data_IF_852785375540
#
_entry.id   IF_852785375540
#
_cell.length_a   1.000
_cell.length_b   1.000
_cell.length_c   1.000
_cell.angle_alpha   90.00
_cell.angle_beta   90.00
_cell.angle_gamma   90.00
#
_symmetry.space_group_name_H-M   'P 1'
#
loop_
_entity.id
_entity.type
_entity.pdbx_description
1 polymer ?
#
# COMPACT_ATOMS: atom_id res chain seq x y z
N UNK A 1 -10.51 -15.99 -12.40
CA UNK A 1 -11.84 -15.42 -11.36
C UNK A 1 -12.30 -13.95 -11.83
N UNK A 2 -13.49 -14.14 -11.85
CA UNK A 2 -13.76 -12.76 -11.65
C UNK A 2 -14.41 -11.79 -11.38
N UNK A 3 -13.87 -10.51 -11.50
CA UNK A 3 -13.71 -9.35 -10.56
C UNK A 3 -15.13 -8.90 -10.52
N UNK A 4 -15.51 -8.73 -9.09
CA UNK A 4 -17.00 -8.26 -9.15
C UNK A 4 -17.13 -7.84 -7.38
N UNK A 5 -17.34 -6.73 -7.41
CA UNK A 5 -17.87 -6.28 -5.80
C UNK A 5 -18.33 -6.77 -4.77
N UNK A 6 -17.64 -7.48 -3.21
CA UNK A 6 -18.50 -7.35 -2.47
C UNK A 6 -19.85 -7.07 -2.29
N UNK A 7 -20.70 -7.15 -2.55
CA UNK A 7 -21.35 -6.90 -2.30
C UNK A 7 -21.88 -8.24 -0.98
N UNK A 8 -21.96 -7.66 0.49
CA UNK A 8 -21.89 -8.30 1.42
C UNK A 8 -22.01 -9.75 1.86
N UNK A 9 -20.41 -10.51 1.69
CA UNK A 9 -19.93 -11.32 2.59
C UNK A 9 -18.58 -11.63 3.09
N UNK A 10 -17.82 -10.39 3.75
CA UNK A 10 -16.69 -10.48 3.87
C UNK A 10 -15.79 -9.17 3.72
N UNK A 11 -14.81 -9.01 4.75
CA UNK A 11 -13.79 -7.69 3.97
C UNK A 11 -12.44 -8.39 4.40
N UNK A 12 -11.51 -7.55 4.10
CA UNK A 12 -10.40 -7.52 4.15
C UNK A 12 -9.70 -6.39 4.54
N UNK A 13 -8.51 -6.70 5.58
CA UNK A 13 -7.86 -5.35 6.00
C UNK A 13 -6.50 -5.28 5.50
N UNK A 14 -6.95 -3.91 4.30
CA UNK A 14 -5.31 -4.17 4.01
C UNK A 14 -4.44 -3.31 4.63
N UNK A 15 -4.52 -2.72 5.02
CA UNK A 15 -2.86 -1.63 6.51
C UNK A 15 -3.56 -1.23 7.74
N UNK A 16 -2.83 -1.06 8.23
CA UNK A 16 -3.44 -0.04 9.45
C UNK A 16 -2.04 1.02 9.19
N UNK A 17 -2.45 1.98 10.03
CA UNK A 17 -1.66 3.38 10.33
C UNK A 17 -1.05 2.92 11.77
N UNK A 18 0.29 2.90 11.87
CA UNK A 18 1.39 2.37 12.70
C UNK A 18 2.13 3.69 13.22
N UNK A 19 2.20 4.58 12.08
CA UNK A 19 2.56 5.89 12.82
C UNK A 19 1.57 7.16 11.86
N UNK A 20 1.44 8.03 12.82
CA UNK A 20 1.19 9.17 12.33
C UNK A 20 1.55 10.79 12.74
N UNK A 21 2.03 10.91 12.42
CA UNK A 21 2.98 12.94 12.76
C UNK A 21 2.22 14.37 12.01
N UNK A 22 1.39 14.91 12.17
CA UNK A 22 0.85 16.09 11.36
C UNK A 22 1.92 16.83 10.77
N UNK A 23 1.57 16.81 9.67
CA UNK A 23 2.33 17.69 8.71
C UNK A 23 3.68 17.27 8.12
N UNK A 24 4.02 15.75 8.39
CA UNK A 24 5.29 15.43 8.07
C UNK A 24 5.09 13.75 7.77
N UNK A 25 4.02 12.84 8.50
CA UNK A 25 4.32 11.70 7.81
C UNK A 25 3.45 10.57 8.40
N UNK A 26 2.97 9.83 7.19
CA UNK A 26 2.19 8.92 7.93
C UNK A 26 2.62 7.60 7.26
N UNK A 27 2.08 6.43 8.51
CA UNK A 27 2.96 4.80 7.79
C UNK A 27 1.75 3.47 7.71
N UNK A 28 1.84 2.88 7.46
CA UNK A 28 0.95 1.97 7.41
C UNK A 28 1.44 0.82 7.25
N UNK A 29 1.02 -0.33 8.44
CA UNK A 29 1.97 -1.68 7.94
C UNK A 29 0.82 -2.56 7.53
N UNK A 30 1.00 -3.89 6.61
CA UNK A 30 0.54 -4.27 5.44
C UNK A 30 0.49 -4.83 4.22
N UNK A 31 0.12 -5.44 3.68
CA UNK A 31 0.10 -5.76 2.07
C UNK A 31 -1.17 -4.67 1.35
N UNK A 32 -0.54 -4.08 0.02
CA UNK A 32 -1.40 -4.04 -0.89
C UNK A 32 -2.59 -4.90 -1.36
N UNK A 33 -3.73 -4.91 -1.96
CA UNK A 33 -4.85 -5.90 -2.22
C UNK A 33 -4.22 -7.03 -3.18
N UNK A 34 -3.31 -7.14 -4.22
CA UNK A 34 -2.75 -7.93 -5.19
C UNK A 34 -1.66 -8.98 -3.95
N UNK A 35 -1.23 -8.48 -3.36
CA UNK A 35 0.31 -9.08 -2.21
C UNK A 35 -1.13 -9.94 -1.03
N UNK A 36 -2.28 -9.36 -0.74
CA UNK A 36 -2.13 -10.38 0.38
C UNK A 36 -2.75 -11.92 0.27
N UNK A 37 -2.30 -12.21 -0.86
CA UNK A 37 -2.66 -13.81 -1.44
C UNK A 37 -1.00 -14.24 -0.92
N UNK A 38 -0.04 -13.70 -0.46
CA UNK A 38 1.03 -14.27 -0.15
C UNK A 38 1.57 -13.94 1.31
N UNK A 39 2.71 -14.64 1.66
CA UNK A 39 3.35 -14.26 2.60
C UNK A 39 4.01 -13.05 2.91
N UNK A 40 3.72 -12.40 2.37
CA UNK A 40 4.42 -11.02 2.01
C UNK A 40 4.12 -9.48 3.44
N UNK A 41 4.97 -8.98 3.90
CA UNK A 41 4.86 -7.71 4.77
C UNK A 41 4.76 -6.47 3.59
N UNK A 42 4.19 -5.50 3.73
CA UNK A 42 4.57 -4.05 3.65
C UNK A 42 4.46 -2.83 4.74
N UNK A 43 5.56 -2.17 3.93
CA UNK A 43 5.33 -0.93 5.24
C UNK A 43 5.53 0.44 3.74
N UNK A 44 3.75 0.77 3.94
CA UNK A 44 4.04 2.09 2.89
C UNK A 44 4.01 3.54 3.68
N UNK A 45 5.26 4.00 3.15
CA UNK A 45 5.20 5.47 3.84
C UNK A 45 4.79 6.90 3.26
N UNK A 46 3.82 7.82 3.65
CA UNK A 46 3.60 8.77 3.12
C UNK A 46 4.50 10.16 3.82
N UNK A 47 5.21 10.63 3.24
CA UNK A 47 5.87 11.82 3.66
C UNK A 47 5.62 13.38 2.40
N UNK A 48 4.81 14.05 3.38
CA UNK A 48 4.77 15.69 3.45
C UNK A 48 6.20 16.06 3.29
N UNK A 49 6.20 16.96 1.90
CA UNK A 49 7.35 17.99 1.61
C UNK A 49 6.59 19.65 1.77
N UNK A 50 6.98 20.20 2.92
CA UNK A 50 6.28 21.20 2.46
C UNK A 50 6.97 22.38 1.27
N UNK A 51 6.01 23.00 0.71
CA UNK A 51 6.57 24.02 -0.51
C UNK A 51 5.94 25.37 0.11
N UNK A 52 6.42 26.87 -1.03
CA UNK A 52 5.91 28.07 -0.67
C UNK A 52 4.06 27.99 -0.44
N UNK A 53 3.76 27.31 -0.97
CA UNK A 53 2.29 27.16 -1.41
C UNK A 53 1.39 25.95 -1.79
N UNK A 54 2.09 24.66 -0.88
CA UNK A 54 1.53 23.52 -2.01
C UNK A 54 2.28 22.45 -1.04
N UNK A 55 2.27 21.33 -1.01
CA UNK A 55 3.07 20.48 -0.60
C UNK A 55 3.35 19.08 -1.74
N UNK A 56 4.53 18.19 -1.28
CA UNK A 56 3.81 16.81 -2.44
C UNK A 56 3.95 15.81 -1.42
N UNK A 57 3.60 15.18 -1.95
CA UNK A 57 3.56 13.89 -1.13
C UNK A 57 4.62 12.87 -1.70
N UNK A 58 5.30 12.61 -0.91
CA UNK A 58 6.23 11.17 -1.64
C UNK A 58 5.76 9.79 -1.24
N UNK A 59 5.48 8.75 -1.85
CA UNK A 59 4.70 7.33 -1.30
C UNK A 59 6.03 6.58 -1.22
N UNK A 60 6.68 5.92 -0.52
CA UNK A 60 6.92 4.54 -0.43
C UNK A 60 6.66 3.73 -0.34
N UNK A 61 7.04 2.51 -1.42
CA UNK A 61 6.22 1.05 -0.63
C UNK A 61 7.56 0.10 -0.41
N UNK A 62 7.57 -0.62 0.57
CA UNK A 62 8.92 -1.35 0.94
C UNK A 62 7.95 -2.82 1.67
N UNK A 63 7.95 -3.84 0.59
CA UNK A 63 7.68 -5.48 0.45
C UNK A 63 8.70 -5.88 0.27
N UNK A 64 8.08 -7.00 1.38
CA UNK A 64 9.55 -8.38 1.70
C UNK A 64 8.82 -9.51 2.29
N UNK A 65 9.06 -10.96 1.54
CA UNK A 65 8.46 -11.93 2.12
C UNK A 65 8.06 -12.95 0.96
N UNK A 66 7.12 -14.20 1.24
CA UNK A 66 7.23 -15.30 -0.04
C UNK A 66 5.89 -14.83 -0.84
N UNK A 67 6.45 -14.99 -1.81
CA UNK A 67 5.18 -15.29 -2.59
C UNK A 67 5.13 -16.39 -3.86
N UNK A 68 4.64 -17.07 -4.42
CA UNK A 68 4.34 -18.41 -5.29
C UNK A 68 5.11 -17.89 -6.62
N UNK A 69 4.91 -16.43 -7.12
CA UNK A 69 5.28 -16.02 -8.33
C UNK A 69 6.60 -15.44 -7.60
N UNK A 70 7.29 -14.15 -8.53
CA UNK A 70 8.74 -13.62 -8.71
C UNK A 70 7.85 -12.66 -8.13
N UNK A 71 8.29 -12.15 -7.25
CA UNK A 71 7.53 -10.53 -6.59
C UNK A 71 8.09 -9.41 -7.26
N UNK A 72 8.86 -9.23 -8.01
CA UNK A 72 8.51 -7.97 -9.24
C UNK A 72 7.91 -7.94 -10.16
N UNK A 73 7.45 -9.17 -10.31
CA UNK A 73 6.14 -9.27 -11.16
C UNK A 73 4.99 -8.43 -10.99
N UNK A 74 5.00 -8.14 -9.73
CA UNK A 74 3.54 -7.37 -8.98
C UNK A 74 4.19 -6.35 -8.91
N UNK A 75 5.10 -5.74 -8.91
CA UNK A 75 5.32 -3.60 -9.13
C UNK A 75 4.67 -3.22 -10.11
N UNK A 76 3.62 -3.69 -11.10
CA UNK A 76 2.87 -2.54 -12.00
C UNK A 76 1.64 -3.04 -11.25
N UNK A 77 0.72 -3.73 -10.25
CA UNK A 77 -0.17 -3.35 -9.81
C UNK A 77 -0.06 -3.05 -8.62
N UNK A 78 1.09 -3.22 -7.64
CA UNK A 78 1.23 -2.24 -6.39
C UNK A 78 1.75 -0.64 -6.95
N UNK A 79 2.28 -0.20 -8.43
CA UNK A 79 1.98 0.75 -8.31
C UNK A 79 0.51 1.07 -8.95
N UNK A 80 -0.22 0.93 -9.67
CA UNK A 80 -1.64 0.72 -10.26
C UNK A 80 -2.63 1.10 -8.78
N UNK A 81 -2.45 0.55 -7.86
CA UNK A 81 -2.74 0.85 -6.81
C UNK A 81 -2.55 1.64 -6.01
N UNK A 82 -1.22 2.62 -6.02
CA UNK A 82 -0.81 3.78 -5.79
C UNK A 82 -1.42 4.99 -6.38
N UNK A 83 -1.41 4.48 -7.57
CA UNK A 83 -1.57 5.96 -8.57
C UNK A 83 -2.74 6.45 -8.34
N UNK A 84 -2.50 7.86 -7.53
CA UNK A 84 -3.13 9.45 -7.25
C UNK A 84 -3.94 10.38 -8.58
#
# INVERSE_FOLDING_TARGET
MPGGALAGEGGARHREVVLARPGAVVRLAGGLGPLQGGALSGTLTFTLKPRSDSSTIEASDVVSGFHTAALDQWVPAVDGALAL
#
